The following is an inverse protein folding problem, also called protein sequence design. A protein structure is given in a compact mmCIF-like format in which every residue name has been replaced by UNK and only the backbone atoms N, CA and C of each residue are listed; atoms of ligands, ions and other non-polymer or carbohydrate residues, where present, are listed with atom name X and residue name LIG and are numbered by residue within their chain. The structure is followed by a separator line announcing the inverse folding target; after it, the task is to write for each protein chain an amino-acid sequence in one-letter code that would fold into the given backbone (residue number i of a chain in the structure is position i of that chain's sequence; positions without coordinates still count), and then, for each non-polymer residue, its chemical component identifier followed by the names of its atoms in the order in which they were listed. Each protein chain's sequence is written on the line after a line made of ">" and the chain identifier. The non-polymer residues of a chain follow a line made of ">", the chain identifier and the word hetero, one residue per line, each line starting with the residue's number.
data_IF_743844948472
#
_entry.id   IF_743844948472
#
_cell.length_a   1.000
_cell.length_b   1.000
_cell.length_c   1.000
_cell.angle_alpha   90.00
_cell.angle_beta   90.00
_cell.angle_gamma   90.00
#
_symmetry.space_group_name_H-M   'P 1'
#
loop_
_entity.id
_entity.type
_entity.pdbx_description
1 polymer ?
#
# COMPACT_ATOMS: atom_id res chain seq x y z
N UNK A 1 14.96 8.99 -10.61
CA UNK A 1 15.52 7.39 -9.56
C UNK A 1 16.60 7.78 -8.59
N UNK A 2 17.85 7.14 -8.45
CA UNK A 2 18.41 7.21 -7.58
C UNK A 2 18.60 9.02 -6.85
N UNK A 3 18.73 9.55 -7.42
CA UNK A 3 19.15 10.50 -6.55
C UNK A 3 17.99 11.47 -6.31
N UNK A 4 16.92 11.00 -6.50
CA UNK A 4 15.80 11.35 -5.91
C UNK A 4 15.28 11.11 -4.70
N UNK A 5 15.43 9.52 -4.79
CA UNK A 5 15.12 8.42 -3.46
C UNK A 5 16.25 9.19 -2.26
N UNK A 6 17.39 9.44 -2.71
CA UNK A 6 18.45 10.00 -1.77
C UNK A 6 17.88 11.36 -1.01
N UNK A 7 17.22 11.96 -2.01
CA UNK A 7 17.14 13.54 -1.56
C UNK A 7 15.56 12.96 -0.30
N UNK A 8 14.75 12.40 -0.67
CA UNK A 8 13.33 11.70 -0.05
C UNK A 8 14.18 11.24 1.26
N UNK A 9 15.00 10.09 1.23
CA UNK A 9 15.49 9.71 2.19
C UNK A 9 16.62 11.04 3.41
N UNK A 10 17.31 11.95 2.77
CA UNK A 10 17.68 13.02 3.74
C UNK A 10 16.49 14.19 4.33
N UNK A 11 15.28 13.79 3.94
CA UNK A 11 14.43 14.60 4.03
C UNK A 11 13.52 13.71 5.57
N UNK A 12 13.45 12.41 4.78
CA UNK A 12 12.58 11.46 6.19
C UNK A 12 13.18 11.55 6.92
N UNK A 13 14.65 11.54 7.36
CA UNK A 13 15.41 11.05 8.11
C UNK A 13 15.40 12.30 9.28
N UNK A 14 14.80 13.78 8.62
CA UNK A 14 13.99 14.99 9.86
C UNK A 14 13.00 14.84 10.13
N UNK A 15 12.14 13.93 9.85
CA UNK A 15 10.53 13.90 10.15
C UNK A 15 10.38 12.87 11.43
N UNK A 16 11.36 13.30 12.37
CA UNK A 16 11.19 12.30 14.18
C UNK A 16 9.92 12.58 14.21
N UNK A 17 9.46 11.21 14.52
CA UNK A 17 8.13 10.79 15.22
C UNK A 17 6.67 11.13 14.30
N UNK A 18 6.92 11.14 12.73
CA UNK A 18 5.71 11.31 12.26
C UNK A 18 5.81 9.90 11.57
N UNK A 19 4.82 9.35 11.17
CA UNK A 19 4.66 7.84 10.35
C UNK A 19 4.69 7.86 8.91
N UNK A 20 5.25 7.32 8.58
CA UNK A 20 6.02 7.42 6.91
C UNK A 20 5.24 6.27 6.08
N UNK A 21 4.16 6.24 5.38
CA UNK A 21 3.98 5.27 4.53
C UNK A 21 4.09 5.37 3.63
N UNK A 22 4.57 4.05 2.74
CA UNK A 22 5.26 3.82 1.60
C UNK A 22 4.65 2.88 0.64
N UNK A 23 4.41 3.28 -0.28
CA UNK A 23 3.27 2.52 -1.61
C UNK A 23 4.35 2.74 -2.41
N UNK A 24 4.79 1.34 -2.64
CA UNK A 24 6.30 1.32 -3.75
C UNK A 24 5.96 0.83 -4.92
N UNK A 25 5.10 1.82 -5.65
CA UNK A 25 4.45 1.61 -7.35
C UNK A 25 5.81 1.94 -8.25
N UNK A 26 6.07 0.36 -8.74
CA UNK A 26 7.33 -0.02 -9.51
C UNK A 26 6.83 -0.03 -10.77
N UNK A 27 5.67 0.05 -11.12
CA UNK A 27 5.20 0.30 -12.51
C UNK A 27 3.89 0.80 -13.03
N UNK A 28 3.49 1.91 -13.77
CA UNK A 28 2.26 2.18 -13.79
C UNK A 28 1.46 0.80 -14.71
N UNK A 29 0.09 1.46 -15.02
CA UNK A 29 -0.73 0.34 -15.21
C UNK A 29 -0.59 -0.10 -16.44
N UNK A 30 0.06 0.32 -17.82
CA UNK A 30 1.00 0.17 -18.59
C UNK A 30 1.77 -0.85 -19.35
N UNK A 31 2.07 -1.16 -18.01
CA UNK A 31 3.64 -2.06 -17.80
C UNK A 31 4.77 -1.32 -17.99
N UNK A 32 4.55 0.20 -17.77
CA UNK A 32 5.85 1.34 -17.78
C UNK A 32 6.67 1.19 -16.50
N UNK A 33 7.67 0.92 -16.54
CA UNK A 33 8.64 0.35 -15.37
C UNK A 33 9.06 2.09 -14.94
N UNK A 34 8.90 2.69 -13.47
CA UNK A 34 8.72 3.85 -12.86
C UNK A 34 10.05 4.10 -12.20
N UNK A 35 10.38 2.94 -12.13
CA UNK A 35 11.66 2.60 -11.05
C UNK A 35 12.85 1.50 -11.70
N UNK A 36 14.20 2.29 -11.82
CA UNK A 36 15.04 1.59 -12.21
C UNK A 36 15.49 0.40 -11.20
N UNK A 37 16.42 -0.90 -11.86
CA UNK A 37 17.18 -1.56 -10.77
C UNK A 37 17.82 -1.38 -10.01
N UNK A 38 18.59 -0.22 -9.86
CA UNK A 38 19.35 0.57 -8.85
C UNK A 38 18.72 1.63 -7.81
N UNK A 39 17.63 2.25 -8.95
CA UNK A 39 16.58 2.85 -7.81
C UNK A 39 15.81 1.84 -6.47
N UNK A 40 15.40 0.91 -7.50
CA UNK A 40 14.62 0.05 -6.42
C UNK A 40 15.53 -1.13 -5.11
N UNK A 41 17.26 -0.78 -5.98
CA UNK A 41 17.87 -1.28 -4.69
C UNK A 41 18.12 -0.26 -3.37
N UNK A 42 18.10 1.16 -4.15
CA UNK A 42 18.13 2.63 -3.35
C UNK A 42 16.98 2.87 -2.39
N UNK A 43 15.87 2.47 -3.00
CA UNK A 43 14.39 2.57 -1.94
C UNK A 43 14.09 1.45 -1.09
N UNK A 44 15.37 0.37 -1.19
CA UNK A 44 15.30 -0.97 -0.06
C UNK A 44 16.24 -0.64 1.33
N UNK A 45 17.57 0.25 0.51
CA UNK A 45 18.41 0.37 1.15
C UNK A 45 18.19 1.78 2.49
N UNK A 46 17.39 3.16 1.54
CA UNK A 46 17.41 4.01 2.36
C UNK A 46 16.09 4.66 2.34
N UNK A 47 14.82 4.21 2.08
CA UNK A 47 13.85 4.18 2.30
C UNK A 47 13.02 3.24 3.37
N UNK A 48 12.99 1.97 3.25
CA UNK A 48 12.40 0.96 3.99
C UNK A 48 12.69 0.96 4.83
N UNK A 49 14.20 1.78 5.75
CA UNK A 49 14.25 1.03 6.91
C UNK A 49 13.51 2.17 7.94
N UNK A 50 13.19 3.49 7.23
CA UNK A 50 12.60 4.48 7.30
C UNK A 50 11.23 4.79 7.38
N UNK A 51 10.69 3.41 7.24
CA UNK A 51 9.26 3.03 6.50
C UNK A 51 8.40 2.73 8.14
N UNK A 52 7.25 3.52 8.12
CA UNK A 52 6.35 2.81 9.44
C UNK A 52 5.63 1.93 8.86
N UNK A 53 4.90 2.43 7.83
CA UNK A 53 4.24 0.94 6.74
C UNK A 53 4.56 1.30 5.44
N UNK A 54 4.67 0.10 4.86
CA UNK A 54 4.91 -0.52 3.86
C UNK A 54 3.12 -1.24 2.90
N UNK A 55 2.94 -0.82 2.06
CA UNK A 55 1.71 -0.79 1.72
C UNK A 55 1.97 -1.29 0.04
N UNK A 56 2.75 -2.69 -0.50
CA UNK A 56 2.64 -3.31 -1.37
C UNK A 56 1.13 -4.82 -1.95
N UNK A 57 1.49 -4.13 -3.07
CA UNK A 57 0.44 -4.91 -4.32
C UNK A 57 1.16 -6.76 -4.00
N UNK A 58 0.83 -7.23 -4.91
CA UNK A 58 0.93 -8.75 -4.71
C UNK A 58 2.15 -8.63 -6.13
N UNK A 59 2.25 -7.92 -6.74
CA UNK A 59 3.28 -8.24 -7.78
C UNK A 59 4.63 -6.90 -7.41
N UNK A 60 4.06 -6.22 -6.62
CA UNK A 60 5.00 -5.17 -5.82
C UNK A 60 5.80 -6.04 -4.80
N UNK A 61 5.18 -6.63 -4.00
CA UNK A 61 5.85 -7.70 -2.83
C UNK A 61 6.66 -8.68 -3.49
N UNK A 62 5.94 -9.26 -4.73
CA UNK A 62 6.93 -10.13 -5.60
C UNK A 62 8.16 -9.78 -6.12
N UNK A 63 8.35 -9.04 -6.23
CA UNK A 63 8.96 -7.77 -6.82
C UNK A 63 10.86 -7.53 -5.39
N UNK A 64 9.84 -7.06 -4.39
CA UNK A 64 10.81 -6.63 -3.17
C UNK A 64 11.08 -8.13 -2.88
N UNK A 65 10.63 -9.11 -2.88
CA UNK A 65 11.27 -10.44 -2.12
C UNK A 65 11.45 -11.65 -2.99
N UNK A 66 11.69 -11.30 -4.91
CA UNK A 66 11.89 -12.06 -5.78
C UNK A 66 11.09 -13.23 -5.75
N UNK A 67 10.16 -13.37 -4.88
CA UNK A 67 8.78 -14.93 -4.73
C UNK A 67 7.76 -14.48 -5.52
N UNK A 68 7.17 -15.33 -5.98
CA UNK A 68 5.68 -15.55 -6.64
C UNK A 68 5.20 -15.73 -5.27
N UNK A 69 3.66 -14.60 -5.43
CA UNK A 69 2.68 -14.93 -3.80
C UNK A 69 1.33 -15.01 -4.90
N UNK A 70 0.73 -16.04 -4.90
CA UNK A 70 -0.60 -16.33 -5.41
C UNK A 70 -1.67 -16.96 -4.43
N UNK A 71 -1.15 -17.28 -2.68
CA UNK A 71 -1.66 -17.59 -1.72
C UNK A 71 -1.86 -17.58 -0.78
N UNK A 72 -3.08 -17.14 0.28
CA UNK A 72 -2.95 -16.24 1.56
C UNK A 72 -1.77 -16.67 2.12
N UNK A 73 -1.14 -18.04 2.42
CA UNK A 73 -0.31 -18.43 3.37
C UNK A 73 1.49 -17.99 2.71
N UNK A 74 1.32 -17.68 1.07
CA UNK A 74 2.58 -17.16 0.93
C UNK A 74 2.36 -15.49 1.02
N UNK A 75 1.56 -14.79 0.89
CA UNK A 75 1.07 -13.11 1.28
C UNK A 75 1.64 -13.08 3.02
N UNK A 76 1.01 -14.31 3.60
CA UNK A 76 1.89 -13.52 5.23
C UNK A 76 3.21 -14.07 5.47
N UNK A 77 3.31 -14.79 4.51
CA UNK A 77 5.17 -14.83 4.84
C UNK A 77 5.69 -14.12 4.06
N UNK A 78 5.23 -13.65 2.94
CA UNK A 78 6.15 -12.28 2.39
C UNK A 78 5.77 -10.97 3.42
N UNK A 79 4.61 -10.96 3.82
CA UNK A 79 5.18 -10.10 4.78
C UNK A 79 6.00 -9.80 6.05
N UNK A 80 6.01 -11.08 6.64
CA UNK A 80 7.02 -11.26 7.46
C UNK A 80 8.49 -10.97 6.58
N UNK A 81 8.48 -11.45 5.50
CA UNK A 81 9.84 -10.97 4.74
C UNK A 81 10.39 -9.83 4.73
N UNK A 82 9.21 -8.70 4.18
CA UNK A 82 9.09 -7.42 3.92
C UNK A 82 9.61 -6.80 5.29
N UNK A 83 8.59 -7.19 6.46
CA UNK A 83 9.36 -6.69 7.90
C UNK A 83 11.25 -6.69 7.77
N UNK A 84 11.52 -7.82 7.43
CA UNK A 84 12.93 -7.52 7.41
C UNK A 84 13.51 -6.79 6.68
N UNK A 85 13.49 -6.41 6.06
CA UNK A 85 13.87 -5.12 4.39
C UNK A 85 13.69 -4.15 5.56
N UNK A 86 13.18 -3.77 6.91
CA UNK A 86 13.41 -2.54 7.07
C UNK A 86 11.82 -1.81 7.82
N UNK A 87 10.96 -2.06 7.24
CA UNK A 87 9.68 -1.15 7.58
C UNK A 87 9.23 -1.99 9.04
N UNK A 88 8.47 -0.99 9.59
CA UNK A 88 7.97 -1.54 11.17
C UNK A 88 6.75 -2.72 11.05
N UNK A 89 5.84 -2.28 9.92
CA UNK A 89 4.90 -3.16 9.89
C UNK A 89 4.63 -2.89 7.56
N UNK A 90 3.81 -4.22 7.25
CA UNK A 90 3.29 -4.62 5.64
C UNK A 90 1.85 -4.72 5.90
N UNK A 91 1.69 -3.93 4.91
CA UNK A 91 -0.03 -4.83 4.47
C UNK A 91 0.75 -4.96 3.13
N UNK A 92 0.23 -6.23 2.78
CA UNK A 92 0.09 -6.69 1.39
C UNK A 92 -1.64 -6.63 0.86
N UNK A 93 -1.54 -6.12 0.23
CA UNK A 93 -2.88 -5.66 -0.84
C UNK A 93 -3.13 -6.99 -1.48
N UNK A 94 -3.88 -8.35 -1.08
CA UNK A 94 -4.08 -9.81 -1.72
C UNK A 94 -5.39 -9.37 -2.52
N UNK A 95 -6.05 -8.43 -3.07
CA UNK A 95 -6.92 -8.53 -4.32
C UNK A 95 -7.12 -9.10 -5.34
N UNK A 96 -5.62 -9.64 -5.68
CA UNK A 96 -5.51 -10.87 -6.81
C UNK A 96 -5.27 -12.15 -6.20
N UNK A 97 -5.37 -12.76 -5.33
CA UNK A 97 -4.76 -13.90 -4.38
C UNK A 97 -6.20 -14.81 -4.73
N UNK A 98 -5.24 -16.50 -4.82
CA UNK A 98 -6.40 -17.30 -5.39
C UNK A 98 -7.53 -17.15 -4.18
N UNK A 99 -8.94 -17.63 -4.80
CA UNK A 99 -9.72 -17.58 -4.12
C UNK A 99 -10.12 -16.44 -3.41
N UNK A 100 -10.26 -16.63 -2.67
CA UNK A 100 -11.03 -14.86 -2.08
C UNK A 100 -9.87 -13.37 -1.56
N UNK A 101 -10.38 -12.28 -2.25
CA UNK A 101 -9.09 -11.40 -2.13
C UNK A 101 -9.02 -10.97 -0.41
N UNK A 102 -8.04 -11.22 -0.12
CA UNK A 102 -7.78 -10.80 1.59
C UNK A 102 -6.62 -10.15 1.67
N UNK A 103 -6.71 -8.95 2.13
CA UNK A 103 -5.15 -8.03 2.74
C UNK A 103 -5.08 -8.75 3.78
N UNK A 104 -3.55 -8.46 3.94
CA UNK A 104 -2.61 -8.84 4.85
C UNK A 104 -2.04 -7.89 6.02
N UNK A 105 -2.33 -7.23 6.99
CA UNK A 105 -1.45 -6.94 7.80
C UNK A 105 -1.14 -7.53 9.14
N UNK A 106 0.43 -7.28 8.83
CA UNK A 106 1.84 -7.86 9.80
C UNK A 106 2.04 -6.37 10.43
N UNK A 107 2.21 -6.70 11.83
CA UNK A 107 2.53 -5.46 12.72
C UNK A 107 4.08 -5.29 13.06
N UNK A 108 5.17 -6.74 12.58
CA UNK A 108 6.06 -7.04 12.76
C UNK A 108 5.79 -8.16 14.22
N UNK A 109 4.74 -8.31 14.65
CA UNK A 109 4.35 -9.24 15.55
C UNK A 109 3.37 -10.35 15.34
N UNK A 110 2.31 -9.53 15.25
CA UNK A 110 0.68 -10.55 14.58
C UNK A 110 0.20 -10.18 13.00
N UNK A 111 -0.44 -10.89 12.74
CA UNK A 111 -1.08 -10.68 11.80
C UNK A 111 -2.57 -10.77 11.67
N UNK A 112 -2.96 -9.90 10.74
CA UNK A 112 -3.97 -9.37 11.46
C UNK A 112 -4.85 -9.39 9.67
N UNK A 113 -5.82 -10.33 9.08
CA UNK A 113 -6.75 -10.69 8.01
C UNK A 113 -7.71 -9.44 7.67
N UNK A 114 -7.98 -8.98 6.22
CA UNK A 114 -8.95 -8.71 5.92
C UNK A 114 -9.92 -9.05 4.87
N UNK A 115 -10.59 -10.11 4.64
CA UNK A 115 -11.38 -10.46 3.46
C UNK A 115 -12.25 -9.57 2.95
N UNK A 116 -12.12 -9.25 1.58
CA UNK A 116 -12.77 -8.07 0.96
C UNK A 116 -13.77 -8.65 -0.62
N UNK A 117 -14.58 -7.76 -1.06
CA UNK A 117 -15.41 -8.01 -1.68
C UNK A 117 -14.32 -7.90 -3.07
N UNK A 118 -14.70 -9.02 -4.03
CA UNK A 118 -14.12 -9.04 -5.04
C UNK A 118 -14.83 -8.18 -6.38
N UNK A 119 -14.18 -6.98 -6.39
CA UNK A 119 -15.14 -5.66 -7.20
C UNK A 119 -14.49 -6.01 -8.85
N UNK A 120 -15.70 -6.40 -9.48
CA UNK A 120 -15.12 -6.89 -11.36
C UNK A 120 -14.74 -5.73 -11.90
N UNK A 121 -14.69 -4.66 -11.81
CA UNK A 121 -14.51 -3.27 -12.56
C UNK A 121 -12.82 -2.80 -11.73
N UNK A 122 -12.36 -2.84 -13.02
CA UNK A 122 -10.70 -1.67 -12.48
C UNK A 122 -11.20 -0.73 -12.14
N UNK A 123 -10.80 -0.10 -10.98
CA UNK A 123 -10.72 0.93 -10.64
C UNK A 123 -9.43 1.70 -10.41
N UNK A 124 -8.92 3.25 -11.00
CA UNK A 124 -7.81 3.26 -11.09
C UNK A 124 -7.67 4.13 -9.52
N UNK A 125 -6.26 4.15 -9.00
CA UNK A 125 -6.15 4.94 -7.88
C UNK A 125 -6.43 4.55 -6.67
N UNK A 126 -7.40 3.47 -6.44
CA UNK A 126 -7.72 2.33 -5.01
C UNK A 126 -6.35 2.13 -4.27
N UNK A 127 -5.54 1.85 -4.57
CA UNK A 127 -3.85 1.55 -3.88
C UNK A 127 -3.59 3.25 -3.25
N UNK A 128 -3.24 4.01 -4.21
CA UNK A 128 -2.95 5.37 -3.39
C UNK A 128 -4.10 5.96 -2.48
N UNK A 129 -5.26 5.67 -2.41
CA UNK A 129 -6.44 6.30 -1.62
C UNK A 129 -6.11 5.12 -0.62
N UNK A 130 -5.96 4.14 -0.94
CA UNK A 130 -6.20 3.10 0.43
C UNK A 130 -4.42 3.46 1.45
N UNK A 131 -3.64 3.96 0.55
CA UNK A 131 -2.39 4.21 1.30
C UNK A 131 -2.26 5.64 2.32
N UNK A 132 -3.07 6.71 1.71
CA UNK A 132 -3.77 7.55 2.03
C UNK A 132 -4.43 7.80 3.06
N UNK A 133 -5.18 6.74 3.64
CA UNK A 133 -6.32 6.42 4.30
C UNK A 133 -5.21 6.42 5.72
N UNK A 134 -4.54 5.15 5.48
CA UNK A 134 -3.63 4.50 6.20
C UNK A 134 -2.73 5.82 6.76
N UNK A 135 -1.96 6.53 5.94
CA UNK A 135 -1.05 7.86 6.31
C UNK A 135 -2.02 8.78 7.50
N UNK A 136 -3.34 8.98 7.17
CA UNK A 136 -4.33 9.79 7.57
C UNK A 136 -4.74 9.45 8.89
N UNK A 137 -4.81 8.11 8.82
CA UNK A 137 -5.50 7.27 9.85
C UNK A 137 -4.07 7.66 11.36
N UNK A 138 -2.82 7.09 11.06
CA UNK A 138 -1.75 6.53 11.76
C UNK A 138 -1.61 8.06 12.15
N UNK A 139 -1.43 9.42 11.33
CA UNK A 139 -1.17 11.01 11.62
C UNK A 139 -1.82 11.10 12.96
N UNK A 140 -3.65 10.49 13.13
CA UNK A 140 -3.88 10.85 13.69
C UNK A 140 -4.32 10.20 15.15
N UNK A 141 -3.06 9.62 15.24
CA UNK A 141 -2.79 8.37 16.43
C UNK A 141 -3.53 7.32 16.54
N UNK A 142 -4.30 7.08 15.72
CA UNK A 142 -4.98 5.28 15.19
C UNK A 142 -3.91 4.37 15.41
N UNK A 143 -3.80 3.34 16.67
CA UNK A 143 -3.08 2.34 16.86
C UNK A 143 -3.22 1.27 15.17
N UNK A 144 -2.52 0.84 15.32
CA UNK A 144 -2.18 0.29 13.44
C UNK A 144 -3.25 -0.62 13.10
N UNK A 145 -4.11 -1.58 13.78
CA UNK A 145 -4.75 -2.30 13.37
C UNK A 145 -6.27 -1.51 13.21
N UNK A 146 -6.30 -0.39 13.80
CA UNK A 146 -7.83 -0.06 14.15
C UNK A 146 -7.55 1.16 12.63
N UNK A 147 -6.20 1.72 12.42
CA UNK A 147 -6.14 2.61 10.86
C UNK A 147 -6.04 1.48 10.10
N UNK A 148 -5.65 0.24 9.77
CA UNK A 148 -6.11 -0.91 8.58
C UNK A 148 -7.43 -1.13 8.65
N UNK A 149 -8.23 -1.38 9.26
CA UNK A 149 -9.44 -1.72 9.36
C UNK A 149 -10.15 -0.64 9.44
N UNK A 150 -9.84 0.65 9.40
CA UNK A 150 -10.68 1.63 9.34
C UNK A 150 -10.51 2.66 7.67
N UNK A 151 -9.24 2.23 7.45
CA UNK A 151 -8.78 2.17 6.05
C UNK A 151 -9.73 1.14 5.28
N UNK A 152 -10.24 0.13 5.25
CA UNK A 152 -10.56 -0.62 4.80
C UNK A 152 -12.51 -0.50 4.39
N UNK A 153 -12.78 -0.73 5.88
CA UNK A 153 -13.98 0.01 5.63
C UNK A 153 -14.40 1.64 4.61
N UNK A 154 -13.36 2.61 5.17
CA UNK A 154 -13.60 3.78 3.62
C UNK A 154 -13.41 3.42 2.77
N UNK A 155 -12.42 2.52 2.24
CA UNK A 155 -12.66 1.67 0.66
C UNK A 155 -13.64 1.22 0.18
N UNK A 156 -14.49 0.31 1.01
CA UNK A 156 -15.32 -0.50 0.68
C UNK A 156 -16.84 0.33 0.33
N UNK A 157 -16.75 1.73 1.24
CA UNK A 157 -17.91 2.62 1.13
C UNK A 157 -17.29 3.66 0.05
N UNK A 158 -16.27 4.08 -0.11
CA UNK A 158 -15.79 4.62 -0.86
C UNK A 158 -16.37 3.65 -2.42
N UNK A 159 -15.97 2.86 -2.86
CA UNK A 159 -16.71 1.55 -4.11
C UNK A 159 -17.40 1.12 -3.83
N UNK A 160 -18.55 1.79 -2.78
CA UNK A 160 -20.26 1.10 -3.10
C UNK A 160 -20.40 2.21 -3.90
N UNK A 161 -20.09 3.32 -3.66
CA UNK A 161 -20.60 5.01 -3.74
C UNK A 161 -20.16 5.69 -5.64
N UNK A 162 -19.96 4.23 -5.98
CA UNK A 162 -19.37 4.32 -7.59
C UNK A 162 -19.92 5.85 -8.37
N UNK A 163 -18.31 6.99 -8.16
CA UNK A 163 -18.27 7.90 -8.47
C UNK A 163 -17.78 7.28 -10.32
N UNK A 164 -18.73 7.04 -11.27
CA UNK A 164 -18.03 6.86 -12.37
C UNK A 164 -18.04 8.55 -12.91
N UNK A 165 -16.90 8.72 -13.59
CA UNK A 165 -16.70 10.13 -14.59
C UNK A 165 -16.90 9.96 -16.03
N UNK A 166 -18.02 9.98 -16.66
CA UNK A 166 -18.67 9.76 -17.90
C UNK A 166 -17.43 10.36 -18.91
N UNK A 167 -16.45 9.58 -19.67
CA UNK A 167 -15.97 10.24 -20.76
C UNK A 167 -14.45 9.98 -20.86
N UNK A 168 -14.31 9.39 -19.77
CA UNK A 168 -12.28 9.00 -20.08
C UNK A 168 -12.46 7.43 -19.34
N UNK A 169 -11.94 6.88 -20.42
CA UNK A 169 -11.89 5.06 -20.69
C UNK A 169 -10.94 4.66 -19.28
N UNK A 170 -11.60 3.95 -18.59
CA UNK A 170 -11.36 3.13 -17.04
C UNK A 170 -11.57 4.07 -16.32
N UNK A 171 -12.37 4.25 -15.26
CA UNK A 171 -13.18 4.70 -14.27
C UNK A 171 -11.70 5.31 -13.09
N UNK A 172 -11.76 6.43 -13.07
CA UNK A 172 -10.86 7.61 -12.03
C UNK A 172 -11.89 7.48 -10.53
N UNK A 173 -10.79 6.89 -9.64
CA UNK A 173 -11.49 7.69 -8.08
C UNK A 173 -11.70 9.19 -7.68
N UNK A 174 -12.65 9.53 -7.61
CA UNK A 174 -12.51 10.99 -6.75
C UNK A 174 -13.18 10.70 -5.16
N UNK A 175 -12.68 10.83 -4.64
CA UNK A 175 -13.02 10.85 -3.32
C UNK A 175 -14.07 12.45 -3.30
N UNK A 176 -15.48 12.03 -2.63
CA UNK A 176 -16.46 13.09 -2.05
C UNK A 176 -15.90 14.12 -1.49
N UNK A 177 -16.19 15.35 -1.39
CA UNK A 177 -15.78 16.28 -0.73
C UNK A 177 -16.17 16.39 0.75
N UNK A 178 -16.84 15.45 1.06
CA UNK A 178 -17.55 14.92 2.33
C UNK A 178 -16.51 14.46 3.20
N UNK A 179 -15.42 13.74 2.94
CA UNK A 179 -14.54 12.87 3.21
C UNK A 179 -13.37 13.82 4.15
N UNK A 180 -13.75 14.85 4.00
CA UNK A 180 -12.89 16.45 4.24
C UNK A 180 -13.52 16.96 5.16
N UNK A 181 -14.42 16.22 6.13
CA UNK A 181 -14.59 17.32 7.54
C UNK A 181 -13.92 16.79 8.65
N UNK A 182 -13.19 17.71 8.75
CA UNK A 182 -12.20 17.48 10.23
C UNK A 182 -13.19 17.74 11.40
#
# INVERSE_FOLDING_TARGET
>A
DVPYIEIISGFLKKLKGKPVVVDPIYAAKNGRRLITEEGLKCLIKEILPLTTLLTPNLEEASLLTGKKIKTLDEAKNCARELVRLGPRAVVVKGGHLEGKPVDVLFDGKEIFLREKLRVKQQIHGTGCLFSSLLAAFLTNSYPLEEAFLAAEKEMEQALEKNYSISGVGDGYFYSSPSLIKA
#
